data_IF_270514187221
#
_entry.id   IF_270514187221
#
_cell.length_a   1.000
_cell.length_b   1.000
_cell.length_c   1.000
_cell.angle_alpha   90.00
_cell.angle_beta   90.00
_cell.angle_gamma   90.00
#
_symmetry.space_group_name_H-M   'P 1'
#
loop_
_entity.id
_entity.type
_entity.pdbx_description
1 polymer ?
#
# COMPACT_ATOMS: atom_id res chain seq x y z
N UNK A 1 -19.07 -9.60 -4.15
CA UNK A 1 -18.30 -8.20 -3.65
C UNK A 1 -17.22 -7.99 -4.40
N UNK A 2 -16.67 -7.24 -4.78
CA UNK A 2 -15.15 -7.15 -5.36
C UNK A 2 -14.35 -6.79 -3.43
N UNK A 3 -12.77 -8.12 -3.91
CA UNK A 3 -12.39 -8.29 -2.89
C UNK A 3 -11.06 -7.51 -2.85
N UNK A 4 -10.68 -6.96 -3.98
CA UNK A 4 -9.39 -6.74 -4.18
C UNK A 4 -9.65 -5.12 -3.75
N UNK A 5 -8.88 -5.27 -2.47
CA UNK A 5 -9.00 -3.51 -1.01
C UNK A 5 -7.47 -2.71 -1.68
N UNK A 6 -7.32 -1.31 -2.22
CA UNK A 6 -6.97 -0.44 -1.86
C UNK A 6 -6.55 -0.37 -0.44
N UNK A 7 -5.67 -1.03 0.61
CA UNK A 7 -5.36 -1.27 1.90
C UNK A 7 -4.17 0.18 2.26
N UNK A 8 -3.81 0.47 1.34
CA UNK A 8 -2.57 1.73 1.77
C UNK A 8 -2.40 2.34 0.33
N UNK A 9 -2.32 3.64 0.30
CA UNK A 9 -1.96 4.91 -0.56
C UNK A 9 -0.11 4.98 -0.22
N UNK A 10 0.51 4.44 0.66
CA UNK A 10 1.62 5.12 1.41
C UNK A 10 2.29 3.91 2.21
N UNK A 11 3.25 3.69 2.46
CA UNK A 11 4.15 2.89 3.25
C UNK A 11 5.14 3.63 4.14
N UNK A 12 5.49 3.00 5.57
CA UNK A 12 6.61 3.84 6.29
C UNK A 12 7.89 2.66 6.69
N UNK A 13 8.95 2.54 5.88
CA UNK A 13 10.09 1.65 5.85
C UNK A 13 11.41 2.27 6.28
N UNK A 14 11.70 1.83 7.59
CA UNK A 14 12.96 2.13 8.02
C UNK A 14 13.26 4.15 8.07
N UNK A 15 11.43 4.63 8.65
CA UNK A 15 11.58 6.03 8.98
C UNK A 15 11.64 6.89 7.71
N UNK A 16 11.45 5.91 6.53
CA UNK A 16 11.17 6.83 5.14
C UNK A 16 9.87 6.46 5.02
N UNK A 17 8.91 7.47 4.16
CA UNK A 17 7.97 7.33 3.65
C UNK A 17 8.01 6.97 1.73
N UNK A 18 6.95 6.37 1.63
CA UNK A 18 6.59 5.69 -0.24
C UNK A 18 6.09 5.82 -0.69
N UNK A 19 5.39 6.30 -1.90
CA UNK A 19 4.14 5.85 -2.65
C UNK A 19 3.89 4.31 -2.64
N UNK A 20 2.67 3.55 -2.39
CA UNK A 20 2.40 2.57 -3.03
C UNK A 20 1.22 2.96 -3.67
N UNK A 21 2.14 3.04 -5.09
CA UNK A 21 0.81 2.76 -6.42
C UNK A 21 0.54 1.65 -7.11
N UNK A 22 -0.83 1.51 -6.48
CA UNK A 22 -1.36 0.12 -7.23
C UNK A 22 -1.75 -0.27 -8.82
N UNK A 23 -1.03 -1.07 -8.99
CA UNK A 23 -1.60 -1.58 -10.30
C UNK A 23 -2.57 -2.52 -10.71
N UNK A 24 -2.94 -3.12 -11.81
CA UNK A 24 -4.09 -4.05 -12.52
C UNK A 24 -3.76 -4.25 -13.68
N UNK A 25 -3.82 -5.54 -13.82
CA UNK A 25 -4.16 -6.19 -15.67
C UNK A 25 -5.45 -6.19 -16.15
N UNK A 26 -6.00 -5.67 -16.80
CA UNK A 26 -7.29 -5.84 -18.19
C UNK A 26 -6.91 -7.49 -18.25
N UNK A 27 -7.72 -8.33 -17.97
CA UNK A 27 -7.54 -9.67 -18.64
C UNK A 27 -8.28 -9.67 -19.67
N UNK A 28 -9.10 -9.06 -20.59
CA UNK A 28 -10.43 -9.08 -21.52
C UNK A 28 -9.47 -9.24 -22.78
N UNK A 29 -8.38 -8.10 -22.70
CA UNK A 29 -7.59 -8.09 -24.42
C UNK A 29 -5.34 -8.33 -23.68
N UNK A 30 -5.60 -8.98 -22.57
CA UNK A 30 -4.09 -9.69 -22.11
C UNK A 30 -4.11 -10.76 -23.17
N UNK A 31 -2.60 -10.70 -23.78
CA UNK A 31 -1.96 -11.27 -24.53
C UNK A 31 -0.74 -11.35 -24.09
N UNK A 32 -0.35 -13.07 -23.51
CA UNK A 32 0.81 -12.90 -23.06
C UNK A 32 2.42 -12.72 -23.75
N UNK A 33 3.31 -11.97 -22.91
CA UNK A 33 4.08 -11.28 -23.63
C UNK A 33 5.34 -12.68 -24.20
N UNK A 34 6.26 -12.58 -25.30
CA UNK A 34 7.08 -13.63 -25.60
C UNK A 34 8.38 -13.97 -23.95
N UNK A 35 8.51 -13.78 -23.68
CA UNK A 35 8.91 -13.22 -21.63
C UNK A 35 7.96 -14.29 -21.19
N UNK A 36 6.86 -13.85 -20.91
CA UNK A 36 5.84 -14.44 -20.30
C UNK A 36 5.68 -16.07 -20.84
N UNK A 37 5.69 -16.32 -22.01
CA UNK A 37 5.64 -17.76 -23.00
C UNK A 37 6.75 -18.30 -22.47
N UNK A 38 7.91 -17.79 -22.34
CA UNK A 38 9.31 -18.75 -22.35
C UNK A 38 9.11 -18.95 -20.78
N UNK A 39 8.69 -17.86 -19.44
CA UNK A 39 8.68 -18.78 -17.99
C UNK A 39 8.01 -19.71 -17.83
N UNK A 40 6.43 -19.75 -18.42
CA UNK A 40 5.63 -20.27 -18.17
C UNK A 40 6.15 -21.95 -18.72
N UNK A 41 6.50 -22.06 -20.16
CA UNK A 41 7.12 -23.29 -21.06
C UNK A 41 8.19 -23.67 -19.82
N UNK A 42 9.03 -23.28 -19.33
CA UNK A 42 10.43 -23.64 -18.11
C UNK A 42 9.67 -24.42 -17.27
N UNK A 43 8.24 -24.25 -16.53
CA UNK A 43 7.93 -24.61 -15.58
C UNK A 43 6.69 -25.65 -15.80
N UNK A 44 6.57 -26.21 -16.72
CA UNK A 44 5.35 -27.18 -17.71
C UNK A 44 5.91 -28.38 -16.95
N UNK A 45 7.16 -28.94 -16.45
CA UNK A 45 7.62 -30.09 -15.65
C UNK A 45 6.85 -29.59 -14.21
N UNK A 46 6.91 -28.97 -13.45
CA UNK A 46 6.17 -29.05 -12.11
C UNK A 46 4.53 -29.44 -12.79
N UNK A 47 4.07 -29.86 -11.49
CA UNK A 47 2.42 -29.73 -11.37
C UNK A 47 2.09 -28.89 -10.51
N UNK A 48 0.78 -28.58 -11.34
CA UNK A 48 0.18 -27.21 -10.57
C UNK A 48 -0.86 -27.81 -10.12
N UNK A 49 -1.24 -27.36 -9.13
CA UNK A 49 -2.50 -27.49 -7.85
C UNK A 49 -3.35 -26.30 -8.02
N UNK A 50 -4.28 -26.32 -7.93
CA UNK A 50 -5.37 -24.59 -7.69
C UNK A 50 -6.43 -25.53 -6.79
N UNK A 51 -6.26 -24.77 -6.00
CA UNK A 51 -7.47 -25.33 -4.49
C UNK A 51 -8.05 -24.76 -3.45
N UNK A 52 -9.18 -24.46 -2.76
CA UNK A 52 -9.64 -23.43 -1.69
C UNK A 52 -8.50 -23.42 -0.64
N UNK A 53 -7.95 -22.20 -0.42
CA UNK A 53 -6.82 -21.87 0.71
C UNK A 53 -7.18 -22.80 1.82
N UNK A 54 -6.14 -23.54 2.42
CA UNK A 54 -5.88 -24.32 4.14
C UNK A 54 -4.24 -24.15 4.08
N UNK A 55 -4.27 -23.65 4.98
CA UNK A 55 -2.71 -23.12 5.42
C UNK A 55 -2.42 -24.40 6.40
N UNK A 56 -1.12 -25.38 5.62
CA UNK A 56 -1.09 -26.56 6.17
C UNK A 56 0.54 -26.45 6.55
N UNK A 57 1.52 -27.24 6.94
CA UNK A 57 2.77 -27.03 7.77
C UNK A 57 3.59 -27.10 6.78
N UNK A 58 3.55 -27.97 5.14
CA UNK A 58 4.44 -27.43 4.47
C UNK A 58 4.35 -26.44 3.55
N UNK A 59 3.25 -25.21 3.59
CA UNK A 59 3.34 -24.39 3.84
C UNK A 59 3.98 -22.90 4.33
N UNK A 60 3.70 -23.62 5.60
CA UNK A 60 4.34 -21.95 6.70
C UNK A 60 5.98 -22.65 6.80
N UNK A 61 6.45 -24.09 6.26
CA UNK A 61 7.90 -24.45 6.52
C UNK A 61 8.37 -24.17 4.66
N UNK A 62 7.74 -23.51 4.16
CA UNK A 62 8.20 -22.93 2.97
C UNK A 62 8.05 -21.65 2.91
N UNK A 63 7.14 -20.81 3.63
CA UNK A 63 7.01 -19.52 4.13
C UNK A 63 8.03 -19.41 4.67
N UNK A 64 8.63 -20.13 5.81
CA UNK A 64 9.79 -19.68 6.63
C UNK A 64 10.84 -19.35 6.28
N UNK A 65 10.96 -20.75 5.26
CA UNK A 65 12.42 -21.01 4.40
C UNK A 65 12.83 -19.57 3.46
N UNK A 66 11.60 -18.99 2.35
CA UNK A 66 11.55 -17.99 1.42
C UNK A 66 11.48 -16.82 2.51
N UNK A 67 10.90 -16.77 3.95
CA UNK A 67 10.83 -15.81 4.58
C UNK A 67 12.70 -15.16 5.26
N UNK A 68 13.33 -16.27 5.64
CA UNK A 68 14.35 -16.28 5.99
C UNK A 68 15.67 -16.09 4.48
N UNK A 69 15.04 -15.97 3.55
CA UNK A 69 16.39 -15.76 1.97
C UNK A 69 15.74 -14.44 1.82
N UNK A 70 15.02 -13.38 2.08
CA UNK A 70 14.56 -12.33 1.74
C UNK A 70 15.25 -11.34 2.92
N UNK A 71 15.69 -9.73 2.60
CA UNK A 71 16.66 -8.79 3.39
C UNK A 71 15.56 -7.50 3.50
N UNK A 72 14.39 -7.97 3.83
CA UNK A 72 13.51 -7.21 4.50
C UNK A 72 12.63 -7.97 5.33
N UNK A 73 12.24 -7.21 6.29
CA UNK A 73 10.78 -8.02 7.58
C UNK A 73 9.88 -8.40 6.47
N UNK A 74 9.49 -9.73 6.90
CA UNK A 74 7.72 -9.92 6.52
C UNK A 74 7.20 -10.75 7.70
N UNK A 75 6.51 -10.60 7.76
CA UNK A 75 5.43 -11.47 9.07
C UNK A 75 5.69 -12.50 9.66
N UNK A 76 5.62 -13.24 10.50
CA UNK A 76 6.43 -14.09 11.39
C UNK A 76 6.37 -15.53 10.81
N UNK A 77 5.04 -15.98 10.41
CA UNK A 77 4.22 -17.27 9.75
C UNK A 77 3.44 -16.35 8.86
N UNK A 78 2.74 -17.63 8.12
CA UNK A 78 1.91 -17.49 6.83
C UNK A 78 0.37 -16.72 7.52
N UNK A 79 0.38 -17.59 8.55
CA UNK A 79 -1.07 -17.64 9.26
C UNK A 79 -1.30 -16.06 9.48
N UNK A 80 -0.25 -15.54 10.55
CA UNK A 80 -0.17 -13.89 10.59
C UNK A 80 -0.52 -13.06 9.27
N UNK A 81 0.56 -13.67 7.68
CA UNK A 81 0.53 -12.55 6.64
C UNK A 81 -1.25 -12.29 6.54
N UNK A 82 -1.89 -13.50 6.67
CA UNK A 82 -2.92 -13.66 5.78
C UNK A 82 -4.42 -13.57 6.99
N UNK A 83 -4.09 -13.73 7.72
CA UNK A 83 -5.65 -13.53 8.75
C UNK A 83 -4.97 -12.52 9.89
N UNK A 84 -4.18 -11.65 9.97
CA UNK A 84 -3.56 -10.84 10.83
C UNK A 84 -4.16 -10.80 12.44
N UNK A 85 -3.81 -12.21 12.80
CA UNK A 85 -4.82 -12.65 14.18
C UNK A 85 -5.94 -13.20 14.28
N UNK A 86 -7.02 -13.13 12.87
CA UNK A 86 -8.30 -13.36 12.95
C UNK A 86 -8.30 -14.75 13.04
N UNK A 87 -9.24 -15.13 13.43
CA UNK A 87 -9.72 -16.86 13.00
C UNK A 87 -10.26 -17.30 11.96
N UNK A 88 -10.51 -16.28 11.05
CA UNK A 88 -11.42 -17.29 9.58
C UNK A 88 -11.15 -15.39 8.43
N UNK A 89 -11.26 -15.79 7.38
CA UNK A 89 -11.27 -14.82 6.20
C UNK A 89 -12.61 -15.14 5.62
N UNK A 90 -12.95 -13.71 5.41
CA UNK A 90 -14.28 -13.36 4.82
C UNK A 90 -14.35 -13.69 3.16
N UNK A 91 -12.83 -13.72 2.81
CA UNK A 91 -12.54 -13.94 1.25
C UNK A 91 -12.25 -15.39 0.85
N UNK A 92 -13.26 -15.17 -0.34
CA UNK A 92 -12.73 -16.46 -1.41
C UNK A 92 -11.46 -16.74 -1.97
N UNK A 93 -10.60 -17.39 -0.85
CA UNK A 93 -9.18 -17.54 -1.10
C UNK A 93 -8.66 -18.83 -1.97
N UNK A 94 -7.57 -18.63 -2.93
CA UNK A 94 -7.10 -19.89 -3.53
C UNK A 94 -6.03 -20.68 -3.18
N UNK A 95 -5.19 -21.20 -3.83
CA UNK A 95 -3.89 -21.90 -3.56
C UNK A 95 -3.25 -22.09 -4.49
N UNK A 96 -2.45 -21.77 -5.76
CA UNK A 96 -1.85 -22.14 -6.21
C UNK A 96 -0.77 -22.81 -5.69
N UNK A 97 -0.31 -24.21 -5.45
CA UNK A 97 0.48 -24.77 -5.00
C UNK A 97 1.36 -25.80 -6.57
N UNK A 98 2.75 -25.33 -6.26
CA UNK A 98 3.77 -26.12 -7.26
C UNK A 98 4.19 -26.92 -7.00
N UNK A 99 4.51 -28.29 -7.39
CA UNK A 99 5.38 -29.36 -6.58
C UNK A 99 6.56 -29.56 -7.90
N UNK A 100 7.61 -29.69 -7.52
CA UNK A 100 8.28 -31.21 -8.44
C UNK A 100 8.42 -32.69 -7.68
N UNK A 101 7.85 -32.92 -8.66
CA UNK A 101 7.33 -34.64 -7.92
C UNK A 101 6.42 -33.99 -6.90
N UNK A 102 7.09 -35.13 -5.48
CA UNK A 102 6.13 -34.96 -4.43
C UNK A 102 6.04 -33.48 -3.10
N UNK A 103 7.07 -32.50 -4.01
CA UNK A 103 8.00 -31.85 -2.96
C UNK A 103 7.39 -30.47 -3.49
N UNK A 104 6.43 -29.71 -2.36
CA UNK A 104 6.05 -28.11 -2.26
C UNK A 104 7.18 -27.48 -3.02
N UNK A 105 6.99 -26.63 -3.91
CA UNK A 105 8.63 -25.67 -4.21
C UNK A 105 7.63 -24.35 -4.13
N UNK A 106 6.51 -24.35 -4.23
CA UNK A 106 5.86 -22.57 -4.65
C UNK A 106 4.59 -22.77 -4.41
N UNK A 107 3.87 -21.74 -3.74
CA UNK A 107 2.81 -21.41 -3.51
C UNK A 107 2.37 -19.72 -3.82
N UNK A 108 1.39 -19.60 -4.42
CA UNK A 108 0.54 -18.71 -4.66
C UNK A 108 -0.73 -18.33 -4.19
N UNK A 109 -1.23 -17.48 -3.41
CA UNK A 109 -2.40 -17.05 -3.16
C UNK A 109 -2.80 -15.31 -3.75
N UNK A 110 -4.22 -16.13 -4.05
CA UNK A 110 -5.25 -15.49 -5.00
C UNK A 110 -6.84 -15.27 -4.07
N UNK A 111 -7.00 -14.05 -3.77
CA UNK A 111 -8.21 -13.61 -3.46
C UNK A 111 -9.30 -13.68 -4.47
N UNK A 112 -10.64 -14.03 -4.65
CA UNK A 112 -11.23 -14.51 -5.62
C UNK A 112 -12.76 -13.01 -5.60
N UNK A 113 -12.46 -11.69 -6.39
CA UNK A 113 -14.23 -11.32 -6.03
C UNK A 113 -15.01 -11.15 -7.47
N UNK A 114 -16.01 -10.77 -7.39
CA UNK A 114 -17.12 -11.01 -8.48
C UNK A 114 -16.63 -10.51 -9.87
N UNK A 115 -15.91 -9.40 -10.08
CA UNK A 115 -15.37 -9.43 -11.46
C UNK A 115 -13.64 -8.71 -11.21
N UNK A 116 -12.95 -9.59 -10.18
CA UNK A 116 -11.49 -8.89 -10.38
C UNK A 116 -11.05 -9.46 -9.25
N UNK A 117 -9.97 -10.10 -9.26
CA UNK A 117 -8.77 -10.99 -8.21
C UNK A 117 -7.69 -10.31 -7.62
N UNK A 118 -7.30 -10.37 -6.55
CA UNK A 118 -6.31 -9.63 -6.34
C UNK A 118 -5.35 -11.28 -5.64
N UNK A 119 -3.76 -10.83 -6.47
CA UNK A 119 -2.60 -11.63 -5.64
C UNK A 119 -2.12 -11.10 -4.44
N UNK A 120 -2.59 -12.16 -3.58
CA UNK A 120 -1.61 -11.75 -1.74
C UNK A 120 -0.44 -12.03 -1.93
N UNK A 121 0.01 -13.33 -2.27
CA UNK A 121 1.56 -13.66 -2.01
C UNK A 121 1.94 -14.87 -3.18
N UNK A 122 3.01 -14.47 -3.37
CA UNK A 122 3.60 -15.60 -4.07
C UNK A 122 4.91 -15.92 -2.94
N UNK A 123 5.41 -17.15 -2.83
CA UNK A 123 6.62 -17.71 -1.87
C UNK A 123 6.90 -18.88 -2.60
N UNK A 124 8.51 -18.75 -2.26
CA UNK A 124 9.15 -20.53 -3.13
C UNK A 124 10.34 -20.78 -2.44
N UNK A 125 10.55 -21.89 -2.79
CA UNK A 125 12.25 -22.50 -2.18
C UNK A 125 13.24 -21.45 -3.01
N UNK A 126 14.08 -20.89 -2.42
CA UNK A 126 14.65 -20.04 -2.61
C UNK A 126 16.08 -21.45 -3.72
N UNK A 127 16.25 -22.40 -3.57
CA UNK A 127 17.19 -23.12 -4.39
C UNK A 127 16.44 -23.61 -5.68
N UNK A 128 14.94 -22.99 -6.22
CA UNK A 128 14.16 -23.12 -7.70
C UNK A 128 14.46 -21.59 -7.74
N UNK A 129 15.12 -20.04 -7.58
CA UNK A 129 15.16 -19.03 -7.85
C UNK A 129 15.33 -19.18 -9.22
N UNK A 130 16.03 -20.06 -10.55
CA UNK A 130 16.30 -19.51 -11.40
C UNK A 130 15.15 -20.40 -12.38
N UNK A 131 14.12 -20.59 -11.83
CA UNK A 131 12.73 -21.12 -12.48
C UNK A 131 11.85 -20.01 -12.35
N UNK A 132 12.06 -18.84 -11.64
CA UNK A 132 11.18 -17.64 -11.71
C UNK A 132 9.93 -18.20 -11.37
N UNK A 133 9.63 -18.56 -10.15
CA UNK A 133 8.34 -19.50 -9.59
C UNK A 133 7.47 -18.04 -9.28
N UNK A 134 7.87 -16.99 -8.71
CA UNK A 134 7.01 -15.92 -8.38
C UNK A 134 6.47 -15.61 -9.48
N UNK A 135 7.36 -15.42 -10.86
CA UNK A 135 6.43 -14.51 -12.19
C UNK A 135 5.38 -15.88 -12.35
N UNK A 136 6.15 -16.97 -12.47
CA UNK A 136 5.55 -18.13 -12.63
C UNK A 136 3.92 -18.27 -12.18
N UNK A 137 4.01 -18.37 -10.99
CA UNK A 137 2.56 -18.50 -10.02
C UNK A 137 1.78 -16.66 -10.54
N UNK A 138 2.72 -16.02 -10.91
CA UNK A 138 1.54 -14.64 -11.59
C UNK A 138 0.85 -14.39 -12.60
N UNK A 139 1.24 -15.33 -13.56
CA UNK A 139 0.96 -15.52 -14.97
C UNK A 139 0.00 -16.88 -14.97
N UNK A 140 0.00 -18.02 -13.80
CA UNK A 140 -1.12 -18.89 -13.93
C UNK A 140 -2.18 -18.40 -13.09
N UNK A 141 -2.10 -17.51 -11.89
CA UNK A 141 -3.30 -16.55 -11.42
C UNK A 141 -4.08 -16.07 -12.66
N UNK A 142 -3.19 -15.06 -13.06
CA UNK A 142 -4.00 -14.28 -14.47
C UNK A 142 -4.19 -15.20 -15.50
N UNK A 143 -4.04 -16.37 -15.76
CA UNK A 143 -4.59 -17.73 -16.66
C UNK A 143 -5.78 -17.84 -16.51
N UNK A 144 -6.13 -18.37 -14.44
CA UNK A 144 -6.81 -19.05 -14.23
C UNK A 144 -8.19 -18.10 -13.92
N UNK A 145 -8.07 -16.76 -13.49
CA UNK A 145 -8.75 -15.27 -13.67
C UNK A 145 -9.40 -15.32 -15.16
N UNK A 146 -8.43 -14.56 -15.90
CA UNK A 146 -9.12 -14.93 -17.63
C UNK A 146 -10.17 -16.29 -17.78
N UNK A 147 -9.59 -17.57 -17.48
CA UNK A 147 -10.51 -18.70 -17.74
C UNK A 147 -11.87 -18.19 -16.58
N UNK A 148 -11.79 -17.93 -15.77
CA UNK A 148 -13.01 -17.53 -14.78
C UNK A 148 -13.89 -16.41 -15.54
N UNK A 149 -13.42 -16.08 -16.16
CA UNK A 149 -14.12 -14.71 -16.90
C UNK A 149 -13.88 -13.19 -15.83
N UNK A 150 -13.14 -13.17 -15.28
CA UNK A 150 -12.35 -11.95 -14.53
C UNK A 150 -12.28 -10.74 -15.71
N UNK A 151 -12.45 -9.77 -15.16
CA UNK A 151 -12.23 -8.25 -16.14
C UNK A 151 -10.88 -8.10 -15.46
N UNK A 152 -10.34 -8.25 -14.32
CA UNK A 152 -8.83 -7.28 -13.83
C UNK A 152 -8.72 -8.08 -12.93
N UNK A 153 -7.29 -8.72 -12.65
CA UNK A 153 -6.58 -9.39 -11.93
C UNK A 153 -5.33 -7.54 -11.48
N UNK A 154 -5.39 -7.51 -10.17
CA UNK A 154 -4.36 -6.81 -9.25
C UNK A 154 -3.35 -7.70 -8.59
N UNK A 155 -2.11 -7.36 -9.26
CA UNK A 155 -0.62 -7.92 -8.68
C UNK A 155 -0.12 -7.39 -7.55
N UNK A 156 -0.58 -5.99 -7.04
CA UNK A 156 -0.60 -5.52 -5.66
C UNK A 156 -0.05 -4.33 -6.06
N UNK A 157 1.23 -3.37 -5.41
CA UNK A 157 1.33 -2.22 -5.79
C UNK A 157 2.95 -2.35 -6.56
N UNK A 158 3.63 -0.85 -7.02
CA UNK A 158 5.06 -0.84 -6.93
C UNK A 158 5.22 0.19 -5.84
N UNK A 159 6.52 0.43 -5.76
CA UNK A 159 6.78 1.45 -4.78
C UNK A 159 8.10 2.16 -5.12
N UNK A 160 7.97 3.49 -5.97
CA UNK A 160 9.13 4.32 -6.47
C UNK A 160 10.04 4.33 -5.49
N UNK A 161 11.46 3.97 -5.86
CA UNK A 161 12.66 4.22 -5.07
C UNK A 161 12.76 2.86 -4.59
N UNK A 162 12.10 1.85 -4.49
CA UNK A 162 12.23 0.76 -3.50
C UNK A 162 12.28 -0.61 -4.69
N UNK A 163 12.77 -1.24 -5.01
CA UNK A 163 13.34 -1.83 -6.43
C UNK A 163 12.70 -3.15 -5.69
N UNK A 164 12.33 -3.91 -4.93
CA UNK A 164 12.43 -5.23 -4.28
C UNK A 164 10.75 -5.83 -5.31
N UNK A 165 9.65 -4.30 -5.27
CA UNK A 165 8.56 -4.23 -6.16
C UNK A 165 8.55 -4.40 -7.63
N UNK A 166 9.63 -4.22 -8.09
CA UNK A 166 9.76 -3.16 -9.45
C UNK A 166 9.67 -4.85 -10.43
N UNK A 167 9.40 -5.65 -10.39
CA UNK A 167 9.39 -6.93 -11.09
C UNK A 167 7.58 -7.00 -11.21
N UNK A 168 6.84 -6.23 -10.57
CA UNK A 168 5.32 -6.46 -10.79
C UNK A 168 5.37 -5.92 -12.25
N UNK A 169 5.91 -4.73 -12.51
CA UNK A 169 5.97 -3.76 -14.03
C UNK A 169 6.14 -4.34 -14.85
N UNK A 170 6.50 -5.99 -14.92
CA UNK A 170 6.89 -6.86 -15.90
C UNK A 170 5.64 -7.93 -16.10
N UNK A 171 4.46 -7.67 -15.28
CA UNK A 171 3.18 -9.04 -15.50
C UNK A 171 1.77 -8.23 -16.03
N UNK A 172 1.61 -8.91 -16.75
CA UNK A 172 0.74 -8.54 -17.73
C UNK A 172 0.89 -7.21 -18.54
N UNK A 173 2.39 -6.66 -18.87
CA UNK A 173 3.23 -5.37 -19.39
C UNK A 173 1.84 -4.75 -20.61
N UNK A 174 1.25 -5.66 -21.62
CA UNK A 174 0.52 -5.03 -22.33
C UNK A 174 -0.63 -4.49 -22.15
N UNK A 175 -1.58 -4.62 -20.82
CA UNK A 175 -2.52 -4.01 -20.35
C UNK A 175 -2.49 -3.86 -18.92
N UNK A 176 -1.44 -3.70 -18.67
CA UNK A 176 -0.77 -3.40 -17.11
C UNK A 176 -1.29 -1.74 -16.66
N UNK A 177 -2.10 -0.99 -16.03
CA UNK A 177 -2.61 -0.29 -15.67
C UNK A 177 -1.83 -0.06 -14.48
N UNK A 178 -2.08 1.66 -13.88
CA UNK A 178 -1.77 1.89 -12.08
C UNK A 178 -2.49 3.18 -12.00
N UNK A 179 -3.20 2.81 -10.74
CA UNK A 179 -3.84 3.71 -10.42
C UNK A 179 -3.63 5.30 -10.01
N UNK A 180 -3.38 6.61 -10.42
CA UNK A 180 -3.06 7.34 -10.21
C UNK A 180 -4.35 8.78 -9.47
N UNK A 181 -3.70 8.56 -8.07
CA UNK A 181 -4.08 8.72 -7.40
C UNK A 181 -5.18 10.64 -7.38
N UNK A 182 -3.88 11.13 -7.97
CA UNK A 182 -4.11 12.34 -7.89
C UNK A 182 -5.15 12.70 -9.45
N UNK A 183 -5.61 11.83 -10.12
CA UNK A 183 -6.47 12.12 -11.35
C UNK A 183 -7.54 11.03 -10.68
N UNK A 184 -7.62 9.98 -9.98
CA UNK A 184 -8.15 9.07 -9.31
C UNK A 184 -8.58 8.12 -10.69
N UNK A 185 -7.53 8.40 -12.03
CA UNK A 185 -7.78 7.32 -12.73
C UNK A 185 -7.10 6.08 -13.37
N UNK A 186 -7.37 4.89 -14.12
CA UNK A 186 -6.30 4.17 -14.18
C UNK A 186 -5.51 4.56 -15.54
N UNK A 187 -4.38 4.59 -15.50
CA UNK A 187 -3.14 4.76 -16.33
C UNK A 187 -2.49 3.92 -16.49
N UNK A 188 -2.31 3.21 -18.00
CA UNK A 188 -1.40 2.72 -18.73
C UNK A 188 0.25 2.68 -18.08
N UNK A 189 0.79 2.02 -17.57
CA UNK A 189 2.34 1.71 -16.79
C UNK A 189 3.00 1.98 -17.70
N UNK A 190 3.20 2.57 -18.69
CA UNK A 190 4.40 2.70 -19.47
C UNK A 190 4.30 4.23 -18.91
N UNK A 191 2.87 4.75 -18.89
CA UNK A 191 3.00 6.47 -18.49
C UNK A 191 3.33 6.82 -17.05
N UNK A 192 3.86 5.84 -16.21
CA UNK A 192 3.77 6.41 -14.53
C UNK A 192 4.89 7.16 -13.93
N UNK A 193 5.99 7.26 -15.26
CA UNK A 193 6.92 8.27 -14.51
C UNK A 193 6.61 10.01 -15.43
N UNK A 194 5.84 9.83 -16.35
CA UNK A 194 4.87 11.05 -17.09
C UNK A 194 4.51 12.08 -15.46
N UNK A 195 3.95 11.55 -14.26
CA UNK A 195 3.19 12.53 -13.28
C UNK A 195 4.36 12.07 -12.09
N UNK A 196 3.90 13.28 -11.36
CA UNK A 196 4.36 13.09 -9.78
C UNK A 196 3.45 12.59 -9.07
N UNK A 197 4.27 11.88 -8.17
CA UNK A 197 3.89 10.83 -7.07
C UNK A 197 3.27 11.61 -6.30
N UNK A 198 1.99 10.94 -5.48
CA UNK A 198 1.20 11.64 -4.63
C UNK A 198 1.93 12.07 -3.56
N UNK A 199 2.93 11.87 -2.77
CA UNK A 199 4.05 12.04 -1.50
C UNK A 199 4.85 13.10 -1.94
N UNK A 200 5.18 13.21 -2.69
CA UNK A 200 6.36 14.67 -3.79
C UNK A 200 5.29 15.53 -3.75
N UNK A 201 4.10 15.37 -4.64
CA UNK A 201 2.66 16.72 -4.21
C UNK A 201 2.56 16.76 -2.95
N UNK A 202 2.20 16.27 -2.22
CA UNK A 202 2.29 16.67 -0.76
C UNK A 202 3.36 17.44 0.03
N UNK A 203 4.60 16.59 0.05
CA UNK A 203 5.58 17.39 0.50
C UNK A 203 5.93 18.68 -0.43
N UNK A 204 5.93 18.52 -1.61
CA UNK A 204 6.13 20.14 -1.77
C UNK A 204 5.24 21.65 -1.91
N UNK A 205 4.04 20.60 -2.13
CA UNK A 205 2.74 21.51 -1.39
C UNK A 205 2.92 22.48 0.23
N UNK A 206 3.08 21.41 0.83
CA UNK A 206 3.50 21.67 2.62
C UNK A 206 4.21 22.38 2.58
N UNK A 207 5.54 22.38 2.36
CA UNK A 207 6.80 23.18 1.83
C UNK A 207 6.67 24.85 1.47
N UNK A 208 5.94 24.66 0.66
CA UNK A 208 5.38 25.84 0.19
C UNK A 208 4.20 26.51 0.79
N UNK A 209 3.50 26.28 1.52
CA UNK A 209 3.01 26.54 2.69
C UNK A 209 3.23 26.86 3.80
N UNK A 210 4.74 25.92 4.24
CA UNK A 210 5.26 26.48 5.30
C UNK A 210 5.88 27.63 5.12
N UNK A 211 6.64 27.87 4.15
CA UNK A 211 7.66 28.96 3.67
C UNK A 211 6.61 30.15 3.62
N UNK A 212 5.36 30.42 2.97
CA UNK A 212 4.51 31.10 3.09
C UNK A 212 3.99 31.35 4.79
N UNK A 213 3.86 30.57 5.58
CA UNK A 213 3.39 30.81 7.13
C UNK A 213 4.66 31.45 7.85
N UNK A 214 5.58 31.08 7.42
CA UNK A 214 6.93 31.32 8.85
C UNK A 214 6.79 32.87 9.08
N UNK A 215 6.39 33.84 8.31
CA UNK A 215 6.21 35.00 8.34
C UNK A 215 5.15 35.21 9.87
N UNK A 216 4.49 34.35 10.66
CA UNK A 216 2.97 34.93 11.39
C UNK A 216 3.08 33.82 12.30
N UNK A 217 3.65 32.67 12.11
CA UNK A 217 3.79 32.36 13.69
C UNK A 217 4.57 30.74 13.50
N UNK A 218 4.60 29.65 14.33
CA UNK A 218 5.18 28.20 14.20
C UNK A 218 4.79 27.40 13.91
N UNK A 219 5.13 27.04 12.63
CA UNK A 219 4.46 25.76 11.77
C UNK A 219 5.61 24.70 11.77
N UNK A 220 5.26 24.02 12.03
CA UNK A 220 6.19 22.62 12.13
C UNK A 220 5.79 21.46 11.39
N UNK A 221 6.56 21.31 10.29
CA UNK A 221 6.40 20.28 9.38
C UNK A 221 6.47 18.92 9.90
N UNK A 222 5.76 17.86 10.13
CA UNK A 222 6.01 16.45 11.02
C UNK A 222 5.74 15.29 9.98
N UNK A 223 6.10 14.20 9.47
CA UNK A 223 5.98 13.26 9.55
C UNK A 223 5.05 12.46 10.39
N UNK A 224 3.77 11.69 9.53
CA UNK A 224 2.23 11.03 10.69
C UNK A 224 2.97 9.72 10.52
N UNK A 225 2.89 8.47 11.30
CA UNK A 225 3.40 7.18 11.01
C UNK A 225 2.51 6.13 10.93
N UNK A 226 0.99 6.96 12.33
CA UNK A 226 0.31 6.35 12.04
C UNK A 226 -1.26 6.52 11.06
N UNK A 227 -0.81 7.44 10.17
CA UNK A 227 -1.41 7.30 8.96
C UNK A 227 -2.29 6.57 8.08
N UNK A 228 -2.09 5.15 8.87
CA UNK A 228 -2.76 3.88 8.10
C UNK A 228 -3.62 3.18 8.98
N UNK A 229 -3.32 3.50 10.47
CA UNK A 229 -3.89 2.93 12.26
C UNK A 229 -5.35 2.86 11.24
N UNK A 230 -6.24 3.54 10.87
CA UNK A 230 -7.57 3.26 10.56
C UNK A 230 -8.26 1.85 9.81
N UNK A 231 -6.53 0.98 9.42
CA UNK A 231 -7.19 0.34 8.51
C UNK A 231 -7.01 -1.18 9.52
N UNK A 232 -6.36 -0.97 10.95
CA UNK A 232 -6.21 -2.04 11.87
C UNK A 232 -8.27 -1.80 12.70
N UNK A 233 -8.73 -2.78 12.87
CA UNK A 233 -9.93 -2.93 13.21
C UNK A 233 -10.30 -2.36 14.45
N UNK A 234 -9.12 -2.49 15.63
CA UNK A 234 -9.22 -1.94 16.60
C UNK A 234 -9.70 -0.44 16.89
N UNK A 235 -8.98 0.32 15.79
CA UNK A 235 -9.39 1.92 15.54
C UNK A 235 -9.81 1.99 14.73
N UNK A 236 -11.08 0.63 13.60
CA UNK A 236 -11.76 1.30 12.45
C UNK A 236 -12.89 2.25 13.04
N UNK A 237 -13.23 3.28 12.40
CA UNK A 237 -14.39 4.47 12.61
C UNK A 237 -14.45 5.29 13.71
N UNK A 238 -12.97 5.78 14.26
CA UNK A 238 -12.53 6.57 15.29
C UNK A 238 -12.32 7.73 14.32
N UNK A 239 -12.71 8.18 12.84
CA UNK A 239 -12.11 9.35 12.23
C UNK A 239 -10.20 9.85 12.62
N UNK A 240 -10.06 9.07 12.38
CA UNK A 240 -8.20 9.32 12.37
C UNK A 240 -7.18 9.61 11.33
N UNK A 241 -6.61 10.84 11.62
CA UNK A 241 -5.46 11.40 10.17
C UNK A 241 -4.94 10.13 9.83
N UNK A 242 -5.42 10.01 8.45
CA UNK A 242 -4.64 9.36 7.06
C UNK A 242 -4.17 9.72 6.26
N UNK A 243 -3.14 10.91 6.79
CA UNK A 243 -2.06 11.61 5.90
C UNK A 243 -1.23 11.57 6.49
N UNK A 244 0.14 11.35 5.60
CA UNK A 244 1.14 10.73 6.34
C UNK A 244 2.47 11.90 6.55
N UNK A 245 2.30 13.22 6.24
CA UNK A 245 3.23 14.59 6.08
C UNK A 245 1.73 15.48 6.58
N UNK A 246 2.26 16.38 7.78
CA UNK A 246 1.38 17.95 7.88
C UNK A 246 2.04 18.38 8.51
N UNK A 247 1.81 19.99 9.09
CA UNK A 247 1.69 20.99 9.18
C UNK A 247 1.32 21.27 10.39
N UNK A 248 1.76 21.12 11.96
CA UNK A 248 1.20 21.13 13.08
C UNK A 248 1.66 22.94 13.79
N UNK A 249 0.48 23.23 13.78
CA UNK A 249 0.14 24.47 14.18
C UNK A 249 0.41 24.36 15.44
N UNK A 250 1.68 25.47 16.16
CA UNK A 250 1.40 25.51 17.40
C UNK A 250 0.39 27.35 17.66
N UNK A 251 -0.59 26.50 18.90
CA UNK A 251 -0.91 28.03 19.24
C UNK A 251 -0.43 27.89 20.64
N UNK A 252 0.42 29.35 20.80
CA UNK A 252 0.57 29.86 22.17
C UNK A 252 -0.34 30.07 22.91
N UNK A 253 -1.74 30.03 22.49
CA UNK A 253 -2.91 30.56 23.50
C UNK A 253 -3.76 29.25 23.41
N UNK A 254 -3.87 28.29 22.86
CA UNK A 254 -4.24 27.22 23.36
C UNK A 254 -4.26 26.38 24.36
N UNK A 255 -5.17 26.55 25.60
CA UNK A 255 -4.82 26.30 27.23
C UNK A 255 -5.48 25.02 26.37
N UNK A 256 -6.21 23.98 25.94
CA UNK A 256 -6.23 22.70 26.13
C UNK A 256 -5.11 22.23 25.35
N UNK A 257 -4.34 21.03 26.37
CA UNK A 257 -3.00 19.83 25.81
C UNK A 257 -3.47 19.09 24.90
N UNK A 258 -5.06 18.55 24.80
CA UNK A 258 -5.11 18.03 23.77
C UNK A 258 -5.26 17.77 22.59
N UNK A 259 -5.82 19.15 21.72
CA UNK A 259 -6.21 19.76 20.69
C UNK A 259 -5.27 20.65 19.68
N UNK A 260 -5.04 19.70 18.93
CA UNK A 260 -4.21 20.91 17.91
C UNK A 260 -4.65 21.11 16.31
N UNK A 261 -4.81 22.11 15.72
CA UNK A 261 -4.56 22.53 14.62
C UNK A 261 -3.42 21.80 13.60
N UNK A 262 -3.51 20.80 12.25
CA UNK A 262 -2.99 20.18 11.57
C UNK A 262 -3.63 21.00 10.03
N UNK A 263 -2.73 21.11 9.55
CA UNK A 263 -2.83 21.08 7.93
C UNK A 263 -2.47 20.40 6.97
N UNK A 264 -2.92 19.84 6.21
CA UNK A 264 -2.39 18.81 4.66
C UNK A 264 -2.90 19.15 4.12
N UNK A 265 -2.21 18.76 2.89
CA UNK A 265 -2.50 18.66 1.57
C UNK A 265 -3.32 17.45 1.03
N UNK A 266 -4.41 17.26 0.43
CA UNK A 266 -5.39 16.14 -0.35
C UNK A 266 -5.05 16.44 -1.74
N UNK A 267 -3.98 15.54 -2.63
CA UNK A 267 -3.67 15.89 -3.96
C UNK A 267 -4.96 15.03 -4.52
N UNK A 268 -6.23 14.40 -4.22
CA UNK A 268 -7.48 13.72 -4.50
C UNK A 268 -7.93 15.12 -5.20
N UNK A 269 -8.59 16.00 -4.21
CA UNK A 269 -9.33 17.55 -4.39
C UNK A 269 -8.37 19.04 -4.73
N UNK A 270 -6.77 18.77 -4.94
CA UNK A 270 -5.97 19.51 -4.90
C UNK A 270 -6.12 20.93 -3.86
N UNK A 271 -6.00 20.71 -2.50
CA UNK A 271 -6.40 21.29 -1.69
C UNK A 271 -5.62 21.23 -0.40
N UNK A 272 -5.38 22.15 0.14
CA UNK A 272 -5.32 22.44 1.66
C UNK A 272 -6.18 22.32 2.69
N UNK A 273 -6.41 21.32 3.54
CA UNK A 273 -7.50 21.35 5.04
C UNK A 273 -6.71 21.43 6.12
N UNK A 274 -7.41 22.25 6.85
CA UNK A 274 -7.31 22.81 8.29
C UNK A 274 -8.27 22.18 9.10
N UNK A 275 -7.66 21.38 9.68
CA UNK A 275 -7.92 20.01 10.58
C UNK A 275 -8.57 20.42 12.16
N UNK A 276 -8.86 20.63 12.92
CA UNK A 276 -9.17 20.24 14.21
C UNK A 276 -9.04 19.31 14.76
N UNK A 277 -7.90 18.24 15.05
CA UNK A 277 -7.21 16.80 15.79
C UNK A 277 -6.94 17.08 17.57
N UNK A 278 -7.83 16.21 17.97
CA UNK A 278 -7.25 15.77 19.40
C UNK A 278 -6.64 14.54 19.44
N UNK A 279 -5.57 14.63 20.51
CA UNK A 279 -4.90 13.44 20.70
C UNK A 279 -5.36 12.57 21.23
N UNK A 280 -5.30 11.04 20.46
CA UNK A 280 -6.33 9.41 21.54
C UNK A 280 -5.15 9.08 22.66
N UNK A 281 -3.83 9.08 22.12
CA UNK A 281 -3.10 8.60 22.32
C UNK A 281 -1.34 9.10 21.86
N UNK A 282 -0.59 9.59 23.22
CA UNK A 282 0.68 10.25 23.21
C UNK A 282 1.78 8.81 23.08
N UNK A 283 2.63 8.24 21.50
CA UNK A 283 3.64 7.29 22.05
C UNK A 283 4.86 8.27 22.44
N UNK A 284 5.52 8.18 23.68
CA UNK A 284 6.68 8.90 23.92
C UNK A 284 7.79 7.78 22.96
N UNK A 285 8.74 9.31 21.86
CA UNK A 285 9.33 8.33 21.20
C UNK A 285 11.07 7.86 22.20
N UNK A 286 11.34 6.68 22.11
CA UNK A 286 12.33 6.30 22.75
C UNK A 286 14.20 7.05 21.93
N UNK A 287 14.03 7.40 21.18
CA UNK A 287 14.84 7.25 20.06
C UNK A 287 14.88 9.26 19.67
N UNK A 288 15.83 9.84 19.69
CA UNK A 288 15.85 11.23 19.45
C UNK A 288 15.57 11.42 17.77
N UNK A 289 15.87 10.45 17.10
CA UNK A 289 16.47 10.90 15.70
C UNK A 289 14.37 10.13 15.09
N UNK A 290 13.77 9.74 16.19
CA UNK A 290 12.26 9.64 15.76
C UNK A 290 11.16 10.85 16.07
N UNK A 291 12.35 12.11 16.68
CA UNK A 291 11.41 13.43 17.19
C UNK A 291 10.82 14.09 15.97
N UNK A 292 11.74 13.49 14.42
CA UNK A 292 10.82 13.81 12.83
C UNK A 292 9.75 13.29 13.21
N UNK A 293 8.97 12.62 14.14
CA UNK A 293 7.57 12.07 13.90
C UNK A 293 6.59 12.82 14.73
N UNK A 294 5.15 12.83 14.41
CA UNK A 294 4.59 13.34 15.61
C UNK A 294 4.27 11.81 16.58
N UNK A 295 4.33 12.37 18.08
CA UNK A 295 4.28 11.75 18.90
C UNK A 295 2.50 11.05 19.11
N UNK A 296 1.49 11.33 18.67
CA UNK A 296 0.33 11.31 18.69
C UNK A 296 -0.21 10.83 17.71
N UNK A 297 -1.35 9.89 18.45
CA UNK A 297 -2.34 9.25 17.82
C UNK A 297 -3.60 10.48 17.71
N UNK A 298 -3.85 11.06 16.04
CA UNK A 298 -4.65 12.20 16.15
C UNK A 298 -6.29 11.42 15.57
N UNK A 299 -7.11 12.25 16.28
CA UNK A 299 -8.24 12.12 15.82
C UNK A 299 -8.96 13.33 15.25
N UNK A 300 -9.09 13.59 13.93
CA UNK A 300 -9.65 13.78 13.29
C UNK A 300 -11.48 14.15 14.16
N UNK A 301 -11.05 16.00 14.52
CA UNK A 301 -13.05 16.34 14.76
C UNK A 301 -13.50 16.89 14.17
N UNK A 302 -13.13 17.53 13.17
CA UNK A 302 -13.97 18.48 12.30
C UNK A 302 -12.72 19.23 11.21
N UNK A 303 -13.41 19.31 9.85
CA UNK A 303 -12.32 20.09 8.93
C UNK A 303 -13.02 21.41 9.25
N UNK A 304 -12.23 22.46 9.38
CA UNK A 304 -12.13 23.69 9.67
C UNK A 304 -12.22 24.63 8.27
N UNK A 305 -11.30 24.20 7.58
CA UNK A 305 -11.93 24.81 5.75
C UNK A 305 -10.78 24.02 5.15
N UNK A 306 -11.60 23.98 3.71
CA UNK A 306 -10.59 23.51 2.82
C UNK A 306 -10.44 24.20 1.22
N UNK A 307 -9.05 24.66 0.81
CA UNK A 307 -8.92 25.64 0.22
C UNK A 307 -8.01 25.50 -0.99
N UNK A 308 -7.42 25.68 -2.20
CA UNK A 308 -6.81 25.65 -3.00
C UNK A 308 -5.56 27.10 -2.65
N UNK A 309 -6.12 28.09 -2.12
CA UNK A 309 -5.49 29.18 -1.88
C UNK A 309 -4.89 29.42 -0.61
N UNK A 310 -3.48 29.45 -0.93
CA UNK A 310 -2.85 29.78 0.61
C UNK A 310 -3.18 31.15 1.33
N UNK A 311 -3.42 32.15 0.81
CA UNK A 311 -3.73 33.33 1.76
C UNK A 311 -5.01 32.86 2.72
N UNK A 312 -6.19 32.04 2.05
CA UNK A 312 -7.42 31.24 3.23
C UNK A 312 -6.58 30.57 4.21
N UNK A 313 -5.72 29.74 3.43
CA UNK A 313 -5.42 28.70 4.45
C UNK A 313 -4.69 29.97 6.37
N UNK A 314 -4.14 30.90 5.48
CA UNK A 314 -3.14 31.90 6.13
C UNK A 314 -3.91 32.32 7.35
N UNK A 315 -5.01 33.21 6.41
CA UNK A 315 -5.61 34.00 7.43
C UNK A 315 -6.93 33.86 8.41
N UNK A 316 -7.44 32.13 7.97
CA UNK A 316 -7.76 31.37 9.20
C UNK A 316 -6.95 30.64 10.34
N UNK A 317 -5.62 30.81 10.40
CA UNK A 317 -4.59 29.88 10.94
C UNK A 317 -4.53 31.14 11.57
N UNK A 318 -4.40 32.22 11.38
CA UNK A 318 -3.69 33.39 12.39
C UNK A 318 -5.05 34.73 12.44
N UNK A 319 -6.14 34.52 12.11
CA UNK A 319 -6.78 35.59 12.45
C UNK A 319 -7.75 35.34 13.31
N UNK A 320 -7.75 36.01 14.44
CA UNK A 320 -8.94 35.86 15.73
C UNK A 320 -10.34 35.91 14.84
#
# INVERSE_FOLDING_TARGET
>A
MHQAIFTTHFLCFNNLFYDAIWLRVRLYDYVATKKEREIINRNKRFELVIESLQVDDDMEQLYTKYRQSMSYQMSQNLTDLLYAGEFDSCYNTLAFKVYDETKLIAVGILDMGALSSAGISCFYDPAYKKYSLGKYLMFQKMAYCRQEGLAYFYPGYVVPGYKAFDYKMDVGTPTLEYFNMITQNWIHAERIAEYATPLNSMYRKLHQLQAYLQENGTCNFHFYRYFDASLDPIYSGLGLLDFPIMIKVIDANNVKHDECKVVVYDVRDDRFHIMLCSSLYTVIPYNPQEMVFTADLLQVQHVIISSSQMNIIKRVLFTD
#
